data_IF_528794953517
#
_entry.id   IF_528794953517
#
_cell.length_a   1.000
_cell.length_b   1.000
_cell.length_c   1.000
_cell.angle_alpha   90.00
_cell.angle_beta   90.00
_cell.angle_gamma   90.00
#
_symmetry.space_group_name_H-M   'P 1'
#
loop_
_entity.id
_entity.type
_entity.pdbx_description
1 polymer ?
#
# COMPACT_ATOMS: atom_id res chain seq x y z
N UNK A 1 -53.34 48.06 -2.30
CA UNK A 1 -52.47 47.49 -1.33
C UNK A 1 -52.40 46.32 -1.43
N UNK A 2 -51.38 44.90 -2.01
CA UNK A 2 -50.99 43.36 -2.79
C UNK A 2 -49.85 43.00 -2.24
N UNK A 3 -49.75 42.42 -1.59
CA UNK A 3 -48.16 41.68 -0.72
C UNK A 3 -47.93 40.36 -1.85
N UNK A 4 -47.03 40.49 -2.83
CA UNK A 4 -46.59 39.45 -3.43
C UNK A 4 -45.91 38.20 -2.90
N UNK A 5 -46.31 37.47 -1.95
CA UNK A 5 -45.92 36.24 -1.31
C UNK A 5 -44.67 35.37 -2.19
N UNK A 6 -43.22 35.77 -1.48
CA UNK A 6 -42.41 35.70 -1.83
C UNK A 6 -42.31 33.51 -1.89
N UNK A 7 -41.92 33.24 -2.65
CA UNK A 7 -41.98 31.44 -2.94
C UNK A 7 -41.14 30.74 -2.15
N UNK A 8 -40.93 30.45 -0.85
CA UNK A 8 -39.79 30.32 -0.46
C UNK A 8 -39.42 28.66 0.07
N UNK A 9 -40.04 28.11 -1.25
CA UNK A 9 -40.14 26.75 -1.27
C UNK A 9 -39.33 25.25 -1.53
N UNK A 10 -38.27 26.23 -2.95
CA UNK A 10 -37.19 25.45 -3.63
C UNK A 10 -35.75 25.30 -3.56
N UNK A 11 -35.42 26.01 -2.39
CA UNK A 11 -33.88 26.07 -1.86
C UNK A 11 -33.51 24.28 -1.39
N UNK A 12 -34.54 24.36 -0.24
CA UNK A 12 -33.91 22.59 0.31
C UNK A 12 -33.91 21.51 -0.27
N UNK A 13 -34.25 21.24 -1.55
CA UNK A 13 -34.09 20.17 -2.06
C UNK A 13 -32.66 20.51 -2.77
N UNK A 14 -32.07 21.69 -3.30
CA UNK A 14 -30.86 21.50 -3.66
C UNK A 14 -29.87 21.15 -3.24
N UNK A 15 -29.87 22.24 -1.69
CA UNK A 15 -28.71 21.71 -0.72
C UNK A 15 -28.84 19.95 0.34
N UNK A 16 -29.82 20.01 0.26
CA UNK A 16 -29.84 17.88 0.64
C UNK A 16 -29.50 17.30 -0.79
N UNK A 17 -29.80 17.69 -1.80
CA UNK A 17 -28.63 16.86 -2.91
C UNK A 17 -27.21 17.06 -3.02
N UNK A 18 -26.55 18.21 -2.34
CA UNK A 18 -25.51 18.82 -2.41
C UNK A 18 -24.48 18.38 -0.89
N UNK A 19 -25.51 18.43 0.05
CA UNK A 19 -25.29 17.20 1.44
C UNK A 19 -24.89 15.72 0.89
N UNK A 20 -25.76 15.14 -0.08
CA UNK A 20 -25.81 13.74 0.08
C UNK A 20 -24.47 13.59 -1.30
N UNK A 21 -24.78 14.80 -2.06
CA UNK A 21 -23.06 14.40 -2.68
C UNK A 21 -22.23 14.20 -2.16
N UNK A 22 -21.62 15.10 -1.17
CA UNK A 22 -21.10 15.58 -0.21
C UNK A 22 -20.47 14.58 0.75
N UNK A 23 -21.71 14.03 1.21
CA UNK A 23 -22.13 12.53 1.96
C UNK A 23 -21.11 11.38 0.93
N UNK A 24 -21.69 11.32 -0.22
CA UNK A 24 -21.52 10.04 -1.21
C UNK A 24 -20.13 10.63 -1.27
N UNK A 25 -19.41 11.65 -1.66
CA UNK A 25 -17.94 11.86 -2.20
C UNK A 25 -16.85 11.33 -0.76
N UNK A 26 -17.44 12.12 0.60
CA UNK A 26 -16.87 11.62 1.67
C UNK A 26 -16.80 10.14 2.08
N UNK A 27 -18.04 9.71 1.71
CA UNK A 27 -18.29 7.77 1.88
C UNK A 27 -17.83 7.00 0.92
N UNK A 28 -17.42 7.56 -0.64
CA UNK A 28 -16.74 6.94 -1.53
C UNK A 28 -15.11 6.74 -1.24
N UNK A 29 -14.87 6.41 0.00
CA UNK A 29 -13.01 5.95 0.19
C UNK A 29 -13.00 4.42 -0.76
N UNK A 30 -13.35 4.32 -1.75
CA UNK A 30 -13.36 3.74 -3.05
C UNK A 30 -12.03 3.69 -2.89
N UNK A 31 -11.24 2.48 -2.49
CA UNK A 31 -10.13 2.11 -2.15
C UNK A 31 -10.17 0.92 -2.77
N UNK A 32 -10.49 1.25 -4.35
CA UNK A 32 -9.53 -0.68 -5.21
C UNK A 32 -8.39 -0.67 -4.49
N UNK A 33 -8.38 -2.07 -4.25
CA UNK A 33 -6.96 -2.33 -3.98
C UNK A 33 -5.72 -1.79 -4.70
N UNK A 34 -4.81 -0.65 -4.07
CA UNK A 34 -4.55 0.11 -4.49
C UNK A 34 -2.85 -0.77 -5.16
N UNK A 35 -2.68 -1.51 -4.17
CA UNK A 35 -1.81 -2.23 -4.56
C UNK A 35 -1.55 -2.90 -5.89
N UNK A 36 -2.98 -3.52 -5.84
CA UNK A 36 -3.30 -4.48 -7.42
C UNK A 36 -2.31 -3.30 -8.63
N UNK A 37 -2.95 -2.32 -8.55
CA UNK A 37 -2.83 -1.32 -9.79
C UNK A 37 -0.92 -0.66 -9.73
N UNK A 38 -0.79 -0.81 -8.49
CA UNK A 38 0.70 -0.80 -8.30
C UNK A 38 1.67 -1.83 -9.15
N UNK A 39 0.87 -3.43 -8.77
CA UNK A 39 2.00 -4.33 -9.85
C UNK A 39 1.98 -3.76 -10.94
N UNK A 40 0.92 -3.26 -11.45
CA UNK A 40 1.28 -3.47 -13.46
C UNK A 40 2.42 -2.37 -13.40
N UNK A 41 3.09 -1.51 -12.72
CA UNK A 41 4.10 -0.50 -12.59
C UNK A 41 5.07 -1.19 -12.13
N UNK A 42 5.23 -2.25 -11.31
CA UNK A 42 6.63 -3.20 -10.65
C UNK A 42 6.08 -4.75 -11.92
N UNK A 43 6.40 -4.28 -13.29
CA UNK A 43 5.46 -5.39 -14.27
C UNK A 43 6.97 -6.26 -14.26
N UNK A 44 8.31 -6.08 -14.10
CA UNK A 44 9.12 -6.74 -14.28
C UNK A 44 10.16 -7.58 -13.18
N UNK A 45 11.19 -8.49 -13.31
CA UNK A 45 11.91 -8.87 -12.34
C UNK A 45 13.38 -8.14 -12.45
N UNK A 46 13.76 -7.43 -11.51
CA UNK A 46 14.81 -6.87 -11.83
C UNK A 46 16.17 -7.99 -11.69
N UNK A 47 15.89 -8.73 -11.45
CA UNK A 47 17.03 -10.13 -11.87
C UNK A 47 17.18 -10.51 -13.12
N UNK A 48 16.11 -10.72 -13.95
CA UNK A 48 15.85 -11.73 -15.04
C UNK A 48 15.00 -11.09 -16.25
N UNK A 49 14.41 -9.97 -16.02
CA UNK A 49 13.77 -9.21 -16.72
C UNK A 49 11.93 -9.78 -16.79
N UNK A 50 11.89 -10.81 -16.60
CA UNK A 50 10.71 -11.51 -17.10
C UNK A 50 9.27 -11.02 -16.16
N UNK A 51 8.32 -10.70 -16.83
CA UNK A 51 7.27 -9.83 -16.81
C UNK A 51 6.41 -10.72 -15.34
N UNK A 52 6.40 -10.05 -14.69
CA UNK A 52 5.79 -10.83 -13.19
C UNK A 52 4.12 -11.59 -13.76
N UNK A 53 3.90 -12.41 -13.04
CA UNK A 53 2.41 -12.87 -13.26
C UNK A 53 1.68 -12.62 -12.17
N UNK A 54 0.67 -12.30 -12.20
CA UNK A 54 -0.22 -11.64 -11.28
C UNK A 54 -1.02 -12.16 -10.10
N UNK A 55 -0.62 -13.24 -9.96
CA UNK A 55 -1.06 -14.15 -9.23
C UNK A 55 -0.15 -14.46 -7.99
N UNK A 56 1.38 -14.32 -8.59
CA UNK A 56 2.81 -14.14 -7.70
C UNK A 56 2.92 -13.39 -6.86
N UNK A 57 2.66 -12.00 -6.94
CA UNK A 57 2.45 -11.10 -5.70
C UNK A 57 1.55 -11.59 -4.50
N UNK A 58 1.69 -11.06 -3.50
CA UNK A 58 1.22 -11.48 -2.21
C UNK A 58 1.32 -10.50 -1.39
N UNK A 59 0.16 -9.65 -0.64
CA UNK A 59 0.00 -8.68 0.04
C UNK A 59 0.07 -9.76 1.75
N UNK A 60 1.60 -8.98 2.51
CA UNK A 60 2.05 -9.57 3.47
C UNK A 60 1.62 -8.23 4.92
N UNK A 61 1.16 -7.07 4.50
CA UNK A 61 1.03 -5.77 5.38
C UNK A 61 0.35 -5.22 4.50
N UNK A 62 -0.81 -4.17 5.30
CA UNK A 62 -1.49 -3.40 5.08
C UNK A 62 -1.24 -2.12 6.23
N UNK A 63 -0.70 -0.96 5.85
CA UNK A 63 -0.91 0.29 6.52
C UNK A 63 -1.84 1.08 5.52
N UNK A 64 -2.21 2.37 6.26
CA UNK A 64 -2.90 2.96 5.73
C UNK A 64 -2.36 4.16 4.58
N UNK A 65 -1.35 4.04 4.57
CA UNK A 65 -0.45 4.95 3.75
C UNK A 65 0.60 3.75 3.02
N UNK A 66 0.49 2.61 3.18
CA UNK A 66 2.02 2.07 2.63
C UNK A 66 1.25 0.13 2.84
N UNK A 67 1.90 -0.10 1.28
CA UNK A 67 1.27 -1.81 1.12
C UNK A 67 2.78 -2.59 1.09
N UNK A 68 2.92 -3.48 1.64
CA UNK A 68 3.87 -4.21 1.47
C UNK A 68 4.01 -5.39 0.86
N UNK A 69 4.25 -5.94 -0.20
CA UNK A 69 3.62 -7.18 -1.06
C UNK A 69 4.80 -7.36 -1.18
N UNK A 70 5.05 -9.11 -1.23
CA UNK A 70 5.83 -10.10 -1.20
C UNK A 70 5.61 -10.17 -3.28
N UNK A 71 7.24 -10.60 -3.97
CA UNK A 71 6.79 -11.24 -5.38
C UNK A 71 8.13 -12.70 -5.06
N UNK A 72 7.56 -13.64 -5.68
CA UNK A 72 8.79 -14.96 -6.65
C UNK A 72 8.09 -14.92 -7.77
N UNK A 73 9.41 -14.17 -8.43
CA UNK A 73 9.57 -14.80 -9.82
C UNK A 73 9.74 -16.00 -10.36
N UNK A 74 8.48 -16.14 -11.54
CA UNK A 74 8.51 -17.64 -12.05
C UNK A 74 9.75 -18.24 -12.60
N UNK A 75 10.51 -17.25 -13.12
CA UNK A 75 11.61 -17.54 -14.23
C UNK A 75 12.96 -18.48 -13.45
N UNK A 76 13.52 -17.38 -12.52
CA UNK A 76 14.45 -17.16 -11.70
C UNK A 76 14.64 -17.75 -10.80
N UNK A 77 13.13 -17.58 -9.89
CA UNK A 77 12.79 -17.91 -8.54
C UNK A 77 13.14 -16.60 -7.33
N UNK A 78 14.14 -15.27 -7.83
CA UNK A 78 14.49 -14.97 -6.86
C UNK A 78 13.27 -13.93 -6.19
N UNK A 79 13.09 -13.60 -4.75
CA UNK A 79 12.29 -13.00 -3.83
C UNK A 79 12.20 -11.75 -4.02
N UNK A 80 11.06 -10.62 -4.20
CA UNK A 80 11.43 -9.28 -3.84
C UNK A 80 9.91 -8.90 -3.24
N UNK A 81 10.24 -7.76 -2.22
CA UNK A 81 9.59 -7.23 -1.06
C UNK A 81 9.14 -5.65 -1.85
N UNK A 82 8.01 -5.35 -1.96
CA UNK A 82 7.71 -3.70 -2.88
C UNK A 82 7.05 -3.34 -1.68
N UNK A 83 7.30 -2.43 -1.10
CA UNK A 83 6.14 -1.25 -0.38
C UNK A 83 5.74 0.17 -1.46
N UNK A 84 4.59 -0.21 -1.13
CA UNK A 84 3.75 0.57 -2.15
C UNK A 84 3.11 1.69 -1.37
N UNK A 85 2.82 2.76 -1.81
CA UNK A 85 2.40 4.30 -1.00
C UNK A 85 1.88 5.11 -2.10
N UNK A 86 0.22 4.75 -1.90
CA UNK A 86 -0.54 5.76 -2.60
C UNK A 86 -0.69 7.50 -2.22
N UNK A 87 -0.41 8.15 -3.12
CA UNK A 87 -0.44 9.26 -2.42
C UNK A 87 -1.70 10.44 -3.49
N UNK A 88 -2.47 11.80 -2.43
CA UNK A 88 -3.49 11.91 -3.24
C UNK A 88 -3.73 11.98 -4.61
N UNK A 89 -2.43 12.15 -5.52
CA UNK A 89 -1.90 12.90 -6.67
C UNK A 89 -1.57 11.72 -7.72
N UNK A 90 -1.23 10.67 -7.32
CA UNK A 90 0.05 9.08 -7.64
C UNK A 90 0.13 7.72 -6.69
N UNK A 91 1.16 7.84 -7.20
CA UNK A 91 1.66 6.13 -6.29
C UNK A 91 3.06 6.18 -6.10
N UNK A 92 4.04 5.64 -5.29
CA UNK A 92 5.53 5.85 -5.00
C UNK A 92 5.81 4.44 -4.46
N UNK A 93 6.89 3.63 -4.83
CA UNK A 93 7.10 2.35 -4.60
C UNK A 93 8.28 2.27 -4.58
N UNK A 94 9.30 1.72 -3.35
CA UNK A 94 10.58 1.38 -3.06
C UNK A 94 10.53 -0.19 -2.68
N UNK A 95 11.70 -1.10 -3.61
CA UNK A 95 11.20 -2.40 -3.54
C UNK A 95 12.55 -2.98 -3.43
N UNK A 96 13.01 -4.17 -3.03
CA UNK A 96 14.37 -4.79 -3.17
C UNK A 96 14.22 -6.51 -3.22
N UNK A 97 15.18 -6.49 -4.08
CA UNK A 97 15.29 -8.30 -3.89
C UNK A 97 15.81 -8.75 -2.45
N UNK A 98 15.27 -9.64 -2.12
CA UNK A 98 15.73 -10.56 -0.84
C UNK A 98 15.27 -12.14 -1.13
N UNK A 99 16.16 -12.83 -0.31
CA UNK A 99 16.30 -14.48 -0.35
C UNK A 99 14.95 -14.76 0.72
N UNK A 100 14.41 -13.67 1.36
CA UNK A 100 12.83 -13.71 2.07
C UNK A 100 12.18 -14.63 1.40
N UNK A 101 11.75 -16.11 1.49
CA UNK A 101 10.67 -16.38 1.15
C UNK A 101 9.21 -15.63 1.63
N UNK A 102 7.63 -16.20 1.46
CA UNK A 102 6.46 -14.95 1.31
C UNK A 102 6.43 -15.27 3.35
N UNK A 103 6.38 -16.76 3.69
CA UNK A 103 6.36 -17.06 5.22
C UNK A 103 7.45 -16.32 5.96
N UNK A 104 8.74 -16.04 5.41
CA UNK A 104 9.85 -15.64 6.38
C UNK A 104 9.58 -13.48 6.42
N UNK A 105 9.24 -13.31 5.38
CA UNK A 105 9.12 -11.86 5.16
C UNK A 105 7.46 -11.69 6.19
N UNK A 106 6.90 -12.34 6.17
CA UNK A 106 5.78 -12.26 6.90
C UNK A 106 5.81 -12.70 8.51
N UNK A 107 6.66 -13.40 8.99
CA UNK A 107 6.98 -13.87 10.15
C UNK A 107 8.12 -12.71 10.34
N UNK A 108 9.12 -12.75 9.97
CA UNK A 108 10.01 -11.36 10.18
C UNK A 108 9.59 -9.48 10.56
N UNK A 109 8.33 -9.48 9.69
CA UNK A 109 7.54 -8.51 9.82
C UNK A 109 6.98 -8.42 11.26
N UNK A 110 6.73 -9.56 11.82
CA UNK A 110 6.02 -9.41 12.73
C UNK A 110 6.66 -9.20 14.23
N UNK A 111 7.81 -9.37 13.72
CA UNK A 111 9.52 -9.13 14.92
C UNK A 111 9.76 -7.77 15.41
N UNK A 112 9.89 -7.55 16.39
CA UNK A 112 10.33 -6.44 16.89
C UNK A 112 11.57 -5.86 16.32
N UNK A 113 11.78 -4.28 15.65
CA UNK A 113 13.20 -3.28 15.21
C UNK A 113 14.12 -4.14 15.92
N UNK A 114 14.95 -4.72 15.49
CA UNK A 114 16.45 -4.44 16.48
C UNK A 114 16.58 -3.22 16.89
N UNK A 115 17.32 -3.08 18.20
CA UNK A 115 18.11 -2.51 18.74
C UNK A 115 19.25 -2.16 18.48
N UNK A 116 19.70 -0.71 18.66
CA UNK A 116 20.76 0.17 18.62
C UNK A 116 22.09 -1.39 19.54
N UNK A 117 21.57 -1.64 20.81
CA UNK A 117 22.37 -2.19 21.87
C UNK A 117 22.55 -3.90 21.14
N UNK A 118 20.95 -4.88 20.82
CA UNK A 118 21.05 -5.75 20.01
C UNK A 118 22.13 -5.74 19.30
N UNK A 119 22.44 -4.66 18.24
CA UNK A 119 22.92 -4.52 16.73
C UNK A 119 24.39 -4.42 17.53
N UNK A 120 25.15 -4.04 18.37
CA UNK A 120 26.48 -3.90 19.62
C UNK A 120 27.00 -4.95 19.92
N UNK A 121 25.65 -5.47 20.22
CA UNK A 121 26.38 -7.05 21.38
C UNK A 121 25.92 -8.13 20.01
N UNK A 122 25.34 -8.00 19.04
CA UNK A 122 26.07 -8.64 17.84
C UNK A 122 27.43 -8.95 17.44
N UNK A 123 27.46 -7.98 17.01
CA UNK A 123 29.19 -7.29 16.28
C UNK A 123 29.54 -8.13 17.22
N UNK A 124 30.27 -7.62 18.63
CA UNK A 124 30.69 -8.17 19.44
C UNK A 124 31.30 -9.55 19.91
N UNK A 125 29.82 -10.62 19.71
CA UNK A 125 29.84 -11.45 19.43
C UNK A 125 30.35 -12.08 18.53
N UNK A 126 30.46 -12.13 17.41
CA UNK A 126 31.08 -12.52 16.34
C UNK A 126 32.35 -11.86 16.38
N UNK A 127 33.08 -10.74 16.51
CA UNK A 127 34.25 -10.32 16.75
C UNK A 127 34.79 -11.49 17.49
N UNK A 128 34.53 -11.76 18.46
CA UNK A 128 35.05 -12.54 19.47
C UNK A 128 34.86 -14.12 19.18
N UNK A 129 34.41 -14.36 18.19
CA UNK A 129 34.10 -15.72 17.96
C UNK A 129 34.63 -16.26 16.47
N UNK A 130 34.80 -15.57 16.21
CA UNK A 130 35.38 -15.68 14.29
C UNK A 130 36.19 -14.85 14.06
#
# INVERSE_FOLDING_TARGET
MAKKAVNKGKDLTFIRFLFIILLFMLAKNNRSESWLEALKFIGHCPICNQHYEENRAKLFAKHDVANLIHITCGKCSSNFIAMVVMMGQGMSSVGMVTDLSFDDAKQLYKTAPLTVDEIIGGYKFIEKNY
#
